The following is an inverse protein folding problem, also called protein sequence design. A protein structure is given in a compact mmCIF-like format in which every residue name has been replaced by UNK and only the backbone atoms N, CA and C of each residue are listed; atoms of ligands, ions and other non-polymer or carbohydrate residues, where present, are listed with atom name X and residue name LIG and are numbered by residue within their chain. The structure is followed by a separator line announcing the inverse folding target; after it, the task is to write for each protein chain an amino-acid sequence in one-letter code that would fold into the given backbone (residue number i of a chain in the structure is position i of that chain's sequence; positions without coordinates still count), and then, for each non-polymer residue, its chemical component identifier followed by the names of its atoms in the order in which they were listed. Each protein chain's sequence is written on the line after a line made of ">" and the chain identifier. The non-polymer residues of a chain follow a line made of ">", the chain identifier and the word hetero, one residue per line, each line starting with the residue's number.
data_IF_402998012045
#
_entry.id   IF_402998012045
#
_cell.length_a   1.000
_cell.length_b   1.000
_cell.length_c   1.000
_cell.angle_alpha   90.00
_cell.angle_beta   90.00
_cell.angle_gamma   90.00
#
_symmetry.space_group_name_H-M   'P 1'
#
loop_
_entity.id
_entity.type
_entity.pdbx_description
1 polymer ?
#
# COMPACT_ATOMS: atom_id res chain seq x y z
N UNK A 1 -69.68 36.86 -61.39
CA UNK A 1 -70.56 38.09 -61.10
C UNK A 1 -69.46 38.09 -59.44
N UNK A 2 -68.80 38.86 -59.25
CA UNK A 2 -68.31 38.80 -58.07
C UNK A 2 -68.70 39.35 -57.03
N UNK A 3 -68.59 38.89 -55.61
CA UNK A 3 -69.68 39.41 -54.27
C UNK A 3 -68.90 40.58 -54.19
N UNK A 4 -69.71 41.88 -54.76
CA UNK A 4 -68.93 43.39 -54.25
C UNK A 4 -69.80 44.37 -52.61
N UNK A 5 -70.58 42.97 -51.89
CA UNK A 5 -70.88 43.10 -51.15
C UNK A 5 -69.80 43.50 -49.30
N UNK A 6 -68.71 42.89 -49.48
CA UNK A 6 -67.91 43.31 -48.56
C UNK A 6 -66.85 44.93 -48.52
N UNK A 7 -67.01 44.95 -50.22
CA UNK A 7 -66.77 46.52 -50.14
C UNK A 7 -67.26 47.64 -50.44
N UNK A 8 -68.85 47.10 -50.64
CA UNK A 8 -70.13 47.98 -50.36
C UNK A 8 -70.18 48.12 -49.07
N UNK A 9 -70.22 47.18 -47.68
CA UNK A 9 -69.94 47.24 -46.46
C UNK A 9 -68.98 48.30 -45.98
N UNK A 10 -67.75 48.26 -46.40
CA UNK A 10 -66.26 49.06 -45.46
C UNK A 10 -66.24 49.91 -46.39
N UNK A 11 -67.20 50.52 -47.57
CA UNK A 11 -67.30 52.12 -47.88
C UNK A 11 -68.08 52.93 -47.42
N UNK A 12 -69.37 51.90 -46.47
CA UNK A 12 -70.30 52.15 -45.96
C UNK A 12 -69.90 52.74 -44.27
N UNK A 13 -68.94 52.33 -44.10
CA UNK A 13 -67.95 52.63 -42.89
C UNK A 13 -67.43 54.29 -42.71
N UNK A 14 -67.18 54.44 -43.91
CA UNK A 14 -66.45 55.55 -44.46
C UNK A 14 -67.69 56.89 -44.17
N UNK A 15 -67.93 57.88 -43.18
CA UNK A 15 -68.89 58.54 -43.18
C UNK A 15 -68.65 59.32 -44.23
N UNK A 16 -69.15 59.19 -45.69
CA UNK A 16 -69.66 60.12 -46.58
C UNK A 16 -70.54 60.65 -46.65
N UNK A 17 -71.31 60.96 -45.44
CA UNK A 17 -72.29 61.80 -45.23
C UNK A 17 -71.81 63.53 -45.24
N UNK A 18 -70.85 63.93 -45.14
CA UNK A 18 -70.13 64.97 -45.60
C UNK A 18 -69.77 65.88 -46.81
N UNK A 19 -69.66 64.61 -47.65
CA UNK A 19 -69.16 64.58 -49.17
C UNK A 19 -70.77 64.50 -49.89
N UNK A 20 -71.71 63.77 -49.54
CA UNK A 20 -73.23 63.95 -49.74
C UNK A 20 -73.86 65.14 -49.52
N UNK A 21 -73.94 65.34 -48.27
CA UNK A 21 -74.61 66.79 -47.89
C UNK A 21 -74.26 67.59 -48.48
N UNK A 22 -72.51 68.15 -48.96
CA UNK A 22 -72.09 68.79 -49.75
C UNK A 22 -72.29 69.08 -51.29
N UNK A 23 -72.18 68.01 -52.01
CA UNK A 23 -73.02 67.57 -53.44
C UNK A 23 -74.43 68.28 -53.28
N UNK A 24 -75.49 67.69 -52.46
CA UNK A 24 -76.75 67.81 -51.87
C UNK A 24 -76.77 69.27 -51.87
N UNK A 25 -76.33 69.67 -50.93
CA UNK A 25 -76.15 71.57 -50.76
C UNK A 25 -75.89 72.32 -51.65
N UNK A 26 -75.16 71.74 -53.07
CA UNK A 26 -74.97 72.52 -54.08
C UNK A 26 -75.32 72.13 -55.27
N UNK A 27 -76.72 71.50 -55.45
CA UNK A 27 -77.87 71.13 -56.21
C UNK A 27 -77.02 70.46 -57.35
N UNK A 28 -77.80 69.58 -58.44
CA UNK A 28 -77.39 68.87 -59.45
C UNK A 28 -78.04 69.57 -60.63
N UNK A 29 -77.11 69.91 -61.63
CA UNK A 29 -77.45 71.18 -62.69
C UNK A 29 -78.53 70.49 -63.71
N UNK A 30 -79.64 71.71 -63.71
CA UNK A 30 -80.14 72.19 -65.17
C UNK A 30 -80.29 72.83 -65.65
N UNK A 31 -79.45 73.28 -66.36
CA UNK A 31 -79.61 74.82 -67.57
C UNK A 31 -80.18 76.40 -66.77
N UNK A 32 -79.00 76.93 -66.39
CA UNK A 32 -79.33 78.04 -66.92
C UNK A 32 -79.37 79.28 -65.26
N UNK A 33 -78.04 79.51 -65.23
CA UNK A 33 -78.00 80.68 -64.26
C UNK A 33 -77.68 80.92 -63.07
N UNK A 34 -76.62 80.34 -63.39
CA UNK A 34 -76.28 80.60 -61.64
C UNK A 34 -74.45 80.07 -61.67
N UNK A 35 -73.28 80.91 -62.29
CA UNK A 35 -71.90 80.60 -61.98
C UNK A 35 -71.36 80.57 -60.46
N UNK A 36 -70.87 79.46 -60.08
CA UNK A 36 -70.18 78.98 -58.78
C UNK A 36 -69.36 80.32 -58.86
N UNK A 37 -69.27 81.11 -57.51
CA UNK A 37 -68.71 81.89 -57.24
C UNK A 37 -66.74 80.78 -57.19
N UNK A 38 -66.27 81.77 -57.14
CA UNK A 38 -64.55 81.04 -57.03
C UNK A 38 -64.36 79.97 -55.49
N UNK A 39 -65.14 81.16 -54.36
CA UNK A 39 -65.16 80.75 -52.95
C UNK A 39 -66.53 79.53 -52.99
N UNK A 40 -66.75 78.89 -53.35
CA UNK A 40 -67.68 78.00 -53.27
C UNK A 40 -67.07 76.74 -53.95
N UNK A 41 -66.39 77.46 -54.89
CA UNK A 41 -65.73 76.07 -55.40
C UNK A 41 -64.58 75.50 -54.29
N UNK A 42 -63.93 76.77 -53.75
CA UNK A 42 -62.77 76.21 -53.27
C UNK A 42 -63.20 75.70 -51.64
N UNK A 43 -64.41 76.05 -51.11
CA UNK A 43 -65.24 74.80 -50.01
C UNK A 43 -65.36 73.87 -50.27
N UNK A 44 -66.02 73.41 -52.07
CA UNK A 44 -65.95 72.15 -52.23
C UNK A 44 -64.61 71.44 -52.33
N UNK A 45 -63.75 71.93 -52.60
CA UNK A 45 -62.04 71.64 -52.59
C UNK A 45 -62.03 70.76 -51.18
N UNK A 46 -61.90 71.87 -50.33
CA UNK A 46 -60.94 71.75 -48.98
C UNK A 46 -62.21 71.02 -48.11
N UNK A 47 -63.48 70.62 -48.39
CA UNK A 47 -64.14 69.88 -48.07
C UNK A 47 -63.86 68.15 -48.85
N UNK A 48 -63.36 68.26 -49.86
CA UNK A 48 -63.45 66.73 -50.38
C UNK A 48 -61.36 66.32 -49.99
N UNK A 49 -60.61 67.52 -49.77
CA UNK A 49 -59.28 66.95 -49.57
C UNK A 49 -58.90 66.07 -48.95
N UNK A 50 -59.47 66.06 -47.23
CA UNK A 50 -58.94 64.75 -46.37
C UNK A 50 -59.50 63.89 -46.71
N UNK A 51 -60.85 63.52 -47.20
CA UNK A 51 -61.54 62.12 -47.32
C UNK A 51 -60.33 61.32 -48.66
N UNK A 52 -60.41 62.25 -49.74
CA UNK A 52 -59.94 61.65 -50.89
C UNK A 52 -57.86 61.10 -50.04
N UNK A 53 -57.71 62.32 -49.55
CA UNK A 53 -56.12 61.73 -48.92
C UNK A 53 -56.30 60.47 -48.02
N UNK A 54 -57.23 60.26 -46.93
CA UNK A 54 -57.81 59.07 -46.49
C UNK A 54 -57.42 57.71 -47.40
N UNK A 55 -58.92 58.32 -48.77
CA UNK A 55 -58.51 57.37 -49.93
C UNK A 55 -57.60 56.71 -50.32
N UNK A 56 -56.95 57.42 -50.75
CA UNK A 56 -55.34 57.48 -51.29
C UNK A 56 -54.02 56.60 -50.51
N UNK A 57 -54.39 57.27 -49.12
CA UNK A 57 -52.98 56.48 -47.80
C UNK A 57 -53.90 55.11 -47.47
N UNK A 58 -55.21 54.64 -47.80
CA UNK A 58 -55.56 53.93 -46.88
C UNK A 58 -55.24 52.12 -46.95
N UNK A 59 -54.56 51.34 -46.52
CA UNK A 59 -54.76 50.29 -46.99
C UNK A 59 -55.22 49.37 -46.96
N UNK A 60 -56.64 49.87 -47.31
CA UNK A 60 -57.91 49.34 -47.63
C UNK A 60 -57.95 48.32 -48.84
N UNK A 61 -57.01 48.91 -49.61
CA UNK A 61 -56.41 48.30 -51.37
C UNK A 61 -55.99 47.23 -51.10
N UNK A 62 -55.53 46.84 -49.98
CA UNK A 62 -54.83 45.47 -50.12
C UNK A 62 -55.81 44.23 -50.10
N UNK A 63 -57.01 44.48 -49.91
CA UNK A 63 -58.15 43.44 -49.86
C UNK A 63 -58.86 43.46 -51.23
N UNK A 64 -58.80 44.54 -52.26
CA UNK A 64 -59.57 44.61 -53.39
C UNK A 64 -58.51 43.78 -54.49
N UNK A 65 -59.18 43.15 -55.78
CA UNK A 65 -58.23 42.68 -56.87
C UNK A 65 -57.41 43.87 -57.37
N UNK A 66 -55.97 43.45 -57.48
CA UNK A 66 -55.15 44.49 -58.10
C UNK A 66 -55.44 45.50 -59.39
N UNK A 67 -56.83 45.21 -59.96
CA UNK A 67 -56.85 45.97 -61.44
C UNK A 67 -58.17 46.81 -60.78
N UNK A 68 -58.88 46.82 -59.74
CA UNK A 68 -59.62 47.69 -59.54
C UNK A 68 -58.85 48.55 -58.36
N UNK A 69 -57.76 48.12 -57.57
CA UNK A 69 -56.80 49.08 -56.62
C UNK A 69 -55.99 50.04 -57.32
N UNK A 70 -55.65 49.52 -58.71
CA UNK A 70 -55.12 50.33 -59.30
C UNK A 70 -55.86 51.54 -60.35
N UNK A 71 -56.77 51.43 -60.70
CA UNK A 71 -58.03 51.91 -61.03
C UNK A 71 -58.15 52.94 -59.82
N UNK A 72 -58.79 52.69 -58.66
CA UNK A 72 -59.15 53.67 -58.02
C UNK A 72 -58.49 54.62 -57.54
N UNK A 73 -56.48 54.29 -57.32
CA UNK A 73 -55.77 54.82 -56.82
C UNK A 73 -55.21 55.75 -57.98
N UNK A 74 -55.38 55.80 -59.12
CA UNK A 74 -54.67 56.54 -60.41
C UNK A 74 -56.21 57.51 -60.25
N UNK A 75 -57.90 57.36 -60.02
CA UNK A 75 -58.52 57.91 -60.70
C UNK A 75 -58.51 58.95 -58.29
N UNK A 76 -57.74 58.37 -57.89
CA UNK A 76 -58.13 59.55 -56.64
C UNK A 76 -56.50 60.30 -56.92
N UNK A 77 -55.28 59.75 -57.28
CA UNK A 77 -54.13 60.70 -57.54
C UNK A 77 -54.18 61.52 -58.33
N UNK A 78 -55.34 61.32 -59.61
CA UNK A 78 -55.30 62.23 -60.56
C UNK A 78 -56.67 63.26 -59.86
N UNK A 79 -57.36 62.90 -59.44
CA UNK A 79 -58.35 63.92 -58.45
C UNK A 79 -57.45 65.33 -57.15
N UNK A 80 -56.47 64.31 -56.85
CA UNK A 80 -55.67 64.89 -55.79
C UNK A 80 -54.94 65.99 -56.27
N UNK A 81 -54.13 65.17 -57.81
CA UNK A 81 -53.16 66.51 -58.16
C UNK A 81 -54.16 67.38 -59.17
N UNK A 82 -55.52 67.35 -59.48
CA UNK A 82 -56.14 68.54 -60.03
C UNK A 82 -56.71 69.33 -58.97
N UNK A 83 -57.51 68.67 -57.66
CA UNK A 83 -57.22 69.61 -56.49
C UNK A 83 -56.12 70.74 -56.19
N UNK A 84 -54.98 69.83 -56.23
CA UNK A 84 -53.70 70.41 -55.71
C UNK A 84 -53.01 71.95 -56.81
N UNK A 85 -53.36 71.50 -58.14
CA UNK A 85 -52.89 72.45 -59.31
C UNK A 85 -54.30 73.45 -58.84
N UNK A 86 -55.39 73.11 -58.73
CA UNK A 86 -56.22 74.21 -58.43
C UNK A 86 -56.08 75.48 -57.31
N UNK A 87 -55.54 74.85 -56.52
CA UNK A 87 -55.15 75.80 -55.17
C UNK A 87 -53.80 76.47 -55.69
N UNK A 88 -52.51 76.07 -56.33
CA UNK A 88 -51.43 76.68 -56.66
C UNK A 88 -51.95 77.87 -57.80
N UNK A 89 -52.74 77.99 -58.68
CA UNK A 89 -53.27 78.52 -59.76
C UNK A 89 -54.49 79.72 -58.63
N UNK A 90 -53.39 80.85 -58.24
CA UNK A 90 -54.51 81.57 -57.85
C UNK A 90 -55.45 82.19 -58.66
N UNK A 91 -56.21 83.42 -58.36
CA UNK A 91 -57.54 83.87 -59.13
C UNK A 91 -57.49 84.34 -60.47
N UNK A 92 -56.10 85.20 -61.24
CA UNK A 92 -56.06 85.03 -62.84
C UNK A 92 -55.08 84.48 -63.34
N UNK A 93 -55.76 82.79 -63.47
CA UNK A 93 -54.86 81.77 -64.50
C UNK A 93 -55.52 80.59 -64.90
N UNK A 94 -56.69 80.23 -64.27
CA UNK A 94 -57.27 79.37 -64.77
C UNK A 94 -58.15 79.60 -65.76
N UNK A 95 -58.42 79.11 -66.85
CA UNK A 95 -59.66 78.71 -67.97
C UNK A 95 -60.51 78.01 -68.00
N UNK A 96 -61.55 78.51 -67.54
CA UNK A 96 -62.87 78.24 -66.81
C UNK A 96 -62.85 76.52 -67.70
N UNK A 97 -63.22 76.49 -68.99
CA UNK A 97 -63.33 75.28 -70.03
C UNK A 97 -63.01 74.03 -69.52
N UNK A 98 -61.60 74.18 -68.51
CA UNK A 98 -61.53 72.64 -68.13
C UNK A 98 -62.02 72.17 -67.24
N UNK A 99 -62.46 73.09 -65.98
CA UNK A 99 -63.21 72.59 -64.82
C UNK A 99 -64.74 71.30 -65.26
N UNK A 100 -65.04 71.67 -66.42
CA UNK A 100 -66.52 71.10 -66.44
C UNK A 100 -66.12 69.42 -67.06
N UNK A 101 -64.83 69.39 -68.11
CA UNK A 101 -64.40 68.05 -67.65
C UNK A 101 -64.22 67.29 -67.07
N UNK A 102 -63.82 67.67 -65.97
CA UNK A 102 -63.15 67.03 -64.95
C UNK A 102 -64.31 66.62 -63.99
N UNK A 103 -65.16 67.44 -63.84
CA UNK A 103 -66.70 67.38 -63.31
C UNK A 103 -67.45 66.40 -64.14
N UNK A 104 -67.51 66.24 -65.17
CA UNK A 104 -68.36 65.10 -66.05
C UNK A 104 -67.60 63.70 -65.80
N UNK A 105 -66.29 63.69 -66.19
CA UNK A 105 -65.69 62.75 -65.51
C UNK A 105 -65.87 61.66 -63.97
N UNK A 106 -66.42 62.70 -63.69
CA UNK A 106 -66.31 62.17 -61.76
C UNK A 106 -68.22 62.18 -61.95
N UNK A 107 -68.73 62.46 -62.48
CA UNK A 107 -70.31 62.23 -62.41
C UNK A 107 -70.15 61.05 -63.32
N UNK A 108 -69.70 60.50 -64.31
CA UNK A 108 -70.00 59.13 -65.26
C UNK A 108 -69.31 58.31 -64.28
N UNK A 109 -68.24 58.26 -63.59
CA UNK A 109 -67.90 56.96 -62.13
C UNK A 109 -68.64 57.07 -61.58
N UNK A 110 -69.55 58.09 -60.65
CA UNK A 110 -70.65 57.90 -59.80
C UNK A 110 -71.80 57.19 -60.60
N UNK A 111 -71.83 57.03 -61.60
CA UNK A 111 -73.33 57.04 -62.18
C UNK A 111 -73.10 55.33 -62.56
N UNK A 112 -71.59 54.89 -63.18
CA UNK A 112 -71.08 53.32 -63.13
C UNK A 112 -71.11 52.52 -61.95
N UNK A 113 -70.92 53.48 -61.06
CA UNK A 113 -70.84 52.92 -59.47
C UNK A 113 -72.02 52.41 -58.69
N UNK A 114 -73.28 52.80 -59.42
CA UNK A 114 -74.54 52.67 -59.07
C UNK A 114 -75.02 53.88 -57.76
N UNK A 115 -73.81 55.04 -57.57
CA UNK A 115 -74.62 56.03 -56.37
C UNK A 115 -74.87 57.16 -56.73
N UNK A 116 -75.36 57.04 -57.98
CA UNK A 116 -76.54 58.38 -58.03
C UNK A 116 -77.65 57.55 -59.22
N UNK A 117 -78.79 57.45 -59.32
CA UNK A 117 -80.28 57.32 -60.15
C UNK A 117 -79.90 58.48 -60.86
N UNK A 118 -80.29 58.38 -62.43
CA UNK A 118 -81.17 59.35 -63.28
C UNK A 118 -81.97 59.27 -62.82
N UNK A 119 -82.64 60.45 -61.98
CA UNK A 119 -84.23 61.08 -61.97
C UNK A 119 -84.73 62.01 -62.85
N UNK A 120 -85.68 61.17 -62.97
CA UNK A 120 -87.12 61.89 -63.68
C UNK A 120 -87.17 62.63 -65.25
N UNK A 121 -87.49 61.55 -66.32
CA UNK A 121 -88.47 62.22 -66.79
C UNK A 121 -89.62 61.96 -66.91
N UNK A 122 -90.33 62.96 -66.92
CA UNK A 122 -92.09 62.27 -66.34
C UNK A 122 -91.99 63.17 -67.66
N UNK A 123 -93.00 62.42 -68.83
CA UNK A 123 -94.06 62.88 -69.76
C UNK A 123 -95.30 63.30 -69.45
N UNK A 124 -95.45 64.26 -69.69
CA UNK A 124 -97.12 64.74 -69.60
C UNK A 124 -97.72 63.93 -70.47
N UNK A 125 -98.77 62.89 -70.49
CA UNK A 125 -100.12 62.62 -71.05
C UNK A 125 -101.41 63.77 -71.49
N UNK A 126 -101.43 63.71 -72.10
CA UNK A 126 -103.01 64.64 -72.57
C UNK A 126 -103.00 64.19 -74.31
N UNK A 127 -103.87 63.63 -74.37
CA UNK A 127 -104.93 63.47 -75.58
C UNK A 127 -104.97 62.35 -76.92
N UNK A 128 -105.43 61.05 -76.11
CA UNK A 128 -105.37 59.92 -76.50
C UNK A 128 -106.83 59.30 -76.64
N UNK A 129 -107.10 58.87 -78.20
CA UNK A 129 -108.43 58.87 -78.55
C UNK A 129 -108.19 57.26 -77.94
N UNK A 130 -109.52 56.42 -78.74
CA UNK A 130 -110.00 55.37 -78.83
C UNK A 130 -109.18 54.14 -79.17
N UNK A 131 -108.21 53.79 -79.49
CA UNK A 131 -107.24 53.04 -80.41
C UNK A 131 -106.65 52.41 -79.39
N UNK A 132 -106.42 53.00 -78.14
CA UNK A 132 -104.69 52.90 -77.48
C UNK A 132 -105.31 51.96 -75.92
N UNK A 133 -107.03 52.04 -76.17
CA UNK A 133 -107.64 51.23 -74.71
C UNK A 133 -107.55 49.80 -74.97
N UNK A 134 -107.47 49.30 -75.50
CA UNK A 134 -107.15 47.89 -76.23
C UNK A 134 -105.76 47.53 -76.47
N UNK A 135 -104.51 48.42 -76.79
CA UNK A 135 -103.33 48.56 -76.33
C UNK A 135 -102.90 48.16 -74.82
N UNK A 136 -103.30 49.14 -74.03
CA UNK A 136 -103.24 49.38 -72.32
C UNK A 136 -104.11 48.08 -71.94
N UNK A 137 -105.30 47.39 -72.02
CA UNK A 137 -105.18 46.11 -71.87
C UNK A 137 -104.54 45.13 -71.95
N UNK A 138 -103.60 44.84 -73.38
CA UNK A 138 -103.11 44.29 -73.66
C UNK A 138 -101.37 44.09 -72.95
N UNK A 139 -101.14 45.16 -72.54
CA UNK A 139 -99.95 46.13 -71.89
C UNK A 139 -100.20 45.25 -70.84
N UNK A 140 -101.29 45.44 -70.33
CA UNK A 140 -102.02 45.31 -68.20
C UNK A 140 -101.73 43.56 -68.39
N UNK A 141 -102.23 43.13 -69.30
CA UNK A 141 -102.14 41.41 -69.29
C UNK A 141 -100.77 40.83 -69.48
N UNK A 142 -99.71 41.10 -70.32
CA UNK A 142 -97.98 41.28 -70.56
C UNK A 142 -97.86 41.66 -69.13
N UNK A 143 -98.17 42.57 -68.59
CA UNK A 143 -97.56 43.09 -67.35
C UNK A 143 -97.81 42.21 -66.31
N UNK A 144 -99.21 41.75 -66.06
CA UNK A 144 -99.82 40.86 -65.15
C UNK A 144 -98.80 39.54 -65.36
N UNK A 145 -99.00 38.91 -66.45
CA UNK A 145 -97.75 37.41 -67.14
C UNK A 145 -96.56 37.55 -66.26
N UNK A 146 -95.85 38.68 -66.83
CA UNK A 146 -94.51 39.12 -66.29
C UNK A 146 -94.20 39.33 -65.02
N UNK A 147 -95.31 40.17 -64.11
CA UNK A 147 -95.23 40.17 -62.73
C UNK A 147 -95.40 38.31 -62.21
N UNK A 148 -96.24 37.71 -62.62
CA UNK A 148 -96.07 36.25 -62.09
C UNK A 148 -94.96 35.99 -62.46
N UNK A 149 -94.49 35.61 -63.71
CA UNK A 149 -92.92 35.30 -63.63
C UNK A 149 -91.99 35.83 -63.22
N UNK A 150 -92.00 36.97 -62.84
CA UNK A 150 -91.18 38.20 -62.15
C UNK A 150 -91.49 37.30 -60.34
N UNK A 151 -92.60 37.10 -60.03
CA UNK A 151 -92.95 36.37 -58.86
C UNK A 151 -92.64 34.75 -58.50
N UNK A 152 -92.57 34.18 -59.91
CA UNK A 152 -92.03 33.06 -59.41
C UNK A 152 -90.71 32.85 -59.71
N UNK A 153 -90.01 34.01 -60.70
CA UNK A 153 -88.09 33.79 -60.33
C UNK A 153 -87.46 34.29 -58.94
N UNK A 154 -88.46 35.17 -58.59
CA UNK A 154 -88.43 35.68 -56.89
C UNK A 154 -88.51 34.63 -56.16
N UNK A 155 -89.43 33.72 -55.96
CA UNK A 155 -89.67 32.51 -55.43
C UNK A 155 -88.67 31.68 -55.11
N UNK A 156 -87.88 31.15 -56.58
CA UNK A 156 -86.86 30.53 -56.92
C UNK A 156 -85.46 31.32 -56.68
N UNK A 157 -85.20 32.43 -56.70
CA UNK A 157 -84.02 33.09 -56.49
C UNK A 157 -84.15 32.91 -54.76
N UNK A 158 -85.27 33.12 -54.26
CA UNK A 158 -85.37 32.76 -52.61
C UNK A 158 -84.90 31.35 -52.12
N UNK A 159 -85.27 30.06 -52.82
CA UNK A 159 -85.02 29.28 -52.69
C UNK A 159 -83.22 28.53 -52.94
N UNK A 160 -82.80 29.16 -53.93
CA UNK A 160 -81.92 29.44 -54.23
C UNK A 160 -81.01 29.85 -53.05
N UNK A 161 -80.98 31.33 -52.58
CA UNK A 161 -80.34 31.36 -51.55
C UNK A 161 -80.75 31.02 -50.04
N UNK A 162 -81.39 30.31 -50.03
CA UNK A 162 -81.68 29.44 -49.15
C UNK A 162 -80.67 28.18 -49.09
N UNK A 163 -80.78 27.85 -50.36
CA UNK A 163 -79.89 26.42 -50.57
C UNK A 163 -78.33 27.25 -50.44
N UNK A 164 -78.06 28.06 -51.00
CA UNK A 164 -76.91 28.96 -50.62
C UNK A 164 -76.56 28.94 -49.60
N UNK A 165 -77.36 29.66 -48.51
CA UNK A 165 -76.77 29.59 -47.42
C UNK A 165 -76.93 28.22 -46.66
N UNK A 166 -77.54 27.39 -46.77
CA UNK A 166 -77.34 25.96 -45.93
C UNK A 166 -76.34 25.27 -46.53
N UNK A 167 -75.81 25.32 -47.66
CA UNK A 167 -73.98 25.47 -48.31
C UNK A 167 -73.33 25.74 -47.50
N UNK A 168 -73.23 27.18 -47.44
CA UNK A 168 -72.47 28.42 -46.55
C UNK A 168 -71.92 27.51 -45.10
N UNK A 169 -73.42 27.08 -44.49
CA UNK A 169 -73.50 26.66 -42.90
C UNK A 169 -72.71 25.32 -43.37
N UNK A 170 -72.88 24.47 -44.10
CA UNK A 170 -72.01 23.07 -44.00
C UNK A 170 -70.35 23.41 -44.12
N UNK A 171 -69.94 24.30 -45.24
CA UNK A 171 -68.64 24.62 -45.63
C UNK A 171 -68.22 25.12 -44.12
N UNK A 172 -68.44 25.75 -43.67
CA UNK A 172 -68.52 26.36 -42.18
C UNK A 172 -67.88 25.20 -41.14
N UNK A 173 -69.23 24.72 -41.02
CA UNK A 173 -68.82 23.44 -40.13
C UNK A 173 -67.65 22.19 -40.56
N UNK A 174 -67.85 22.05 -41.82
CA UNK A 174 -66.81 21.29 -42.29
C UNK A 174 -64.87 22.21 -42.25
N UNK A 175 -65.03 23.52 -42.34
CA UNK A 175 -64.24 23.97 -42.17
C UNK A 175 -63.55 24.04 -40.93
N UNK A 176 -64.43 24.14 -39.71
CA UNK A 176 -64.58 23.75 -38.30
C UNK A 176 -63.63 21.94 -37.91
N UNK A 177 -64.79 21.03 -38.43
CA UNK A 177 -63.71 19.95 -38.29
C UNK A 177 -62.73 19.53 -38.57
N UNK A 178 -62.66 20.15 -40.01
CA UNK A 178 -61.50 19.76 -40.23
C UNK A 178 -59.86 20.60 -39.66
N UNK A 179 -60.37 21.93 -38.92
CA UNK A 179 -59.38 22.88 -38.01
C UNK A 179 -59.31 22.09 -36.91
N UNK A 180 -60.29 21.31 -36.18
CA UNK A 180 -59.93 20.39 -35.70
C UNK A 180 -59.23 19.12 -35.66
N UNK A 181 -59.39 18.16 -36.66
CA UNK A 181 -58.44 17.31 -36.83
C UNK A 181 -57.15 17.73 -37.46
N UNK A 182 -56.64 18.90 -37.91
CA UNK A 182 -55.78 19.29 -37.71
C UNK A 182 -54.92 19.94 -36.87
N UNK A 183 -55.78 20.09 -35.89
CA UNK A 183 -55.26 20.44 -34.44
C UNK A 183 -54.73 19.21 -33.53
N UNK A 184 -55.54 18.11 -33.64
CA UNK A 184 -55.22 16.96 -33.29
C UNK A 184 -54.25 16.20 -33.89
N UNK A 185 -53.78 16.33 -34.99
CA UNK A 185 -52.89 15.95 -35.66
C UNK A 185 -51.64 16.12 -35.75
N UNK A 186 -51.74 17.83 -35.37
CA UNK A 186 -50.62 18.44 -34.82
C UNK A 186 -49.93 17.25 -33.21
N UNK A 187 -50.90 17.75 -32.47
CA UNK A 187 -50.80 17.17 -31.35
C UNK A 187 -50.39 15.53 -31.09
N UNK A 188 -50.86 15.09 -31.83
CA UNK A 188 -50.54 13.29 -32.14
C UNK A 188 -48.85 13.46 -32.90
N UNK A 189 -49.21 14.48 -33.44
CA UNK A 189 -47.08 14.64 -33.88
C UNK A 189 -46.22 14.64 -33.16
N UNK A 190 -46.68 15.93 -32.12
CA UNK A 190 -45.59 16.74 -30.95
C UNK A 190 -45.59 15.19 -30.06
N UNK A 191 -46.68 14.61 -29.97
CA UNK A 191 -46.61 13.48 -28.59
C UNK A 191 -45.53 11.99 -29.66
N UNK A 192 -46.03 11.87 -31.06
CA UNK A 192 -45.06 10.97 -31.28
C UNK A 192 -43.42 10.91 -31.49
N UNK A 193 -42.97 12.65 -31.41
CA UNK A 193 -41.88 12.92 -31.52
C UNK A 193 -41.23 12.92 -30.26
N UNK A 194 -41.94 13.77 -29.02
CA UNK A 194 -41.33 13.19 -27.40
C UNK A 194 -41.07 11.75 -27.09
N UNK A 195 -42.26 10.64 -27.50
CA UNK A 195 -41.91 9.65 -27.60
C UNK A 195 -40.90 8.99 -28.04
N UNK A 196 -40.41 9.49 -29.64
CA UNK A 196 -39.26 8.95 -30.07
C UNK A 196 -37.78 9.78 -29.37
N UNK A 197 -37.82 10.49 -28.86
CA UNK A 197 -36.60 11.46 -28.07
C UNK A 197 -36.50 10.69 -26.70
N UNK A 198 -37.71 10.30 -26.27
CA UNK A 198 -37.79 9.16 -25.23
C UNK A 198 -36.74 7.87 -25.47
N UNK A 199 -37.60 7.59 -26.32
CA UNK A 199 -36.90 5.96 -26.43
C UNK A 199 -35.39 6.04 -27.31
N UNK A 200 -35.08 7.33 -28.01
CA UNK A 200 -33.86 7.37 -28.26
C UNK A 200 -32.86 7.43 -26.95
N UNK A 201 -33.13 7.68 -25.97
CA UNK A 201 -32.61 8.46 -24.68
C UNK A 201 -32.42 6.97 -23.69
N UNK A 202 -33.69 6.19 -23.84
CA UNK A 202 -33.81 4.67 -23.08
C UNK A 202 -32.68 4.08 -24.21
N UNK A 203 -32.42 3.73 -25.22
CA UNK A 203 -31.80 3.20 -26.17
C UNK A 203 -30.20 3.57 -25.91
N UNK A 204 -29.95 4.76 -25.62
CA UNK A 204 -28.73 5.07 -25.18
C UNK A 204 -28.24 4.76 -24.20
N UNK A 205 -28.92 4.82 -22.50
CA UNK A 205 -29.07 4.04 -21.38
C UNK A 205 -28.73 2.44 -21.52
N UNK A 206 -29.96 1.95 -22.35
CA UNK A 206 -29.54 0.50 -22.47
C UNK A 206 -28.16 0.03 -22.70
N UNK A 207 -27.87 1.20 -23.58
CA UNK A 207 -26.11 1.01 -24.51
C UNK A 207 -24.87 0.69 -23.40
N UNK A 208 -25.10 1.81 -22.47
CA UNK A 208 -24.74 2.13 -22.03
C UNK A 208 -24.39 0.94 -20.42
N UNK A 209 -25.40 0.45 -19.99
CA UNK A 209 -25.96 -0.20 -18.99
C UNK A 209 -25.13 -1.89 -19.73
N UNK A 210 -25.40 -2.05 -20.48
CA UNK A 210 -24.97 -2.66 -21.44
C UNK A 210 -23.57 -3.00 -21.43
N UNK A 211 -22.50 -1.58 -21.58
CA UNK A 211 -21.22 -1.63 -21.42
C UNK A 211 -20.82 -1.73 -20.61
N UNK A 212 -21.53 -1.17 -19.43
CA UNK A 212 -21.00 -1.57 -17.95
C UNK A 212 -21.14 -2.82 -17.16
N UNK A 213 -22.38 -3.82 -18.01
CA UNK A 213 -22.24 -5.26 -17.82
C UNK A 213 -20.91 -5.99 -17.97
N UNK A 214 -20.91 -6.07 -19.21
CA UNK A 214 -19.40 -6.12 -20.27
C UNK A 214 -18.55 -5.92 -19.30
N UNK A 215 -18.15 -4.98 -19.04
CA UNK A 215 -17.09 -4.40 -17.77
C UNK A 215 -16.87 -5.09 -16.75
N UNK A 216 -17.97 -5.44 -15.90
CA UNK A 216 -18.38 -6.27 -14.65
C UNK A 216 -17.87 -7.55 -15.03
N UNK A 217 -18.40 -8.27 -16.40
CA UNK A 217 -17.73 -9.52 -16.27
C UNK A 217 -16.83 -9.62 -16.87
N UNK A 218 -15.36 -9.06 -17.15
CA UNK A 218 -14.53 -8.90 -17.94
C UNK A 218 -13.61 -9.11 -16.25
N UNK A 219 -13.94 -8.29 -15.68
CA UNK A 219 -13.70 -7.81 -14.17
C UNK A 219 -13.80 -9.30 -13.07
N UNK A 220 -14.97 -10.12 -12.93
CA UNK A 220 -15.50 -10.83 -12.49
C UNK A 220 -14.81 -12.39 -13.12
N UNK A 221 -14.16 -12.60 -14.13
CA UNK A 221 -13.78 -13.38 -15.12
C UNK A 221 -12.30 -13.37 -14.23
N UNK A 222 -11.59 -12.25 -14.67
CA UNK A 222 -9.99 -11.61 -14.19
C UNK A 222 -9.85 -12.52 -12.71
N UNK A 223 -10.82 -11.84 -11.70
CA UNK A 223 -10.83 -12.38 -10.28
C UNK A 223 -11.22 -13.63 -10.19
N UNK A 224 -11.63 -14.44 -10.80
CA UNK A 224 -12.43 -15.92 -11.02
C UNK A 224 -10.66 -16.61 -11.21
N UNK A 225 -9.98 -16.16 -12.09
CA UNK A 225 -8.77 -16.61 -12.63
C UNK A 225 -7.61 -16.38 -11.35
N UNK A 226 -7.67 -14.81 -10.84
CA UNK A 226 -6.79 -14.65 -9.78
C UNK A 226 -7.04 -15.57 -8.39
N UNK A 227 -8.44 -16.26 -8.13
CA UNK A 227 -8.67 -16.99 -7.26
C UNK A 227 -8.52 -18.41 -7.22
N UNK A 228 -8.70 -18.84 -8.54
CA UNK A 228 -8.29 -20.37 -8.80
C UNK A 228 -6.68 -20.64 -9.15
N UNK A 229 -5.52 -19.66 -9.36
CA UNK A 229 -4.33 -19.09 -8.98
C UNK A 229 -3.60 -19.39 -7.92
N UNK A 230 -5.01 -18.70 -6.90
CA UNK A 230 -3.99 -18.50 -5.49
C UNK A 230 -4.72 -19.40 -5.22
N UNK A 231 -5.34 -20.72 -5.58
CA UNK A 231 -6.15 -21.75 -4.62
C UNK A 231 -4.52 -22.91 -5.09
N UNK A 232 -4.43 -22.76 -6.31
CA UNK A 232 -3.27 -23.63 -6.63
C UNK A 232 -2.24 -23.59 -5.91
N UNK A 233 -1.56 -22.29 -5.57
CA UNK A 233 -0.53 -21.38 -4.65
C UNK A 233 -0.66 -21.92 -3.53
N UNK A 234 -1.82 -21.36 -2.90
CA UNK A 234 -2.32 -22.04 -1.34
C UNK A 234 -2.04 -23.92 -1.26
N UNK A 235 -2.73 -24.72 -2.48
CA UNK A 235 -2.46 -26.15 -1.94
C UNK A 235 -1.00 -26.38 -2.34
N UNK A 236 -0.34 -26.02 -3.08
CA UNK A 236 1.45 -26.14 -3.18
C UNK A 236 1.96 -25.97 -2.23
N UNK A 237 1.26 -24.67 -1.22
CA UNK A 237 2.51 -24.32 0.01
C UNK A 237 1.73 -25.34 1.35
N UNK A 238 0.82 -25.75 1.32
CA UNK A 238 0.27 -26.65 2.34
C UNK A 238 0.95 -27.91 2.33
N UNK A 239 1.21 -28.19 0.86
CA UNK A 239 2.12 -29.65 0.51
C UNK A 239 3.61 -29.42 1.16
N UNK A 240 3.87 -27.82 0.23
CA UNK A 240 5.05 -28.43 1.47
C UNK A 240 5.37 -28.01 2.76
N UNK A 241 5.01 -27.09 3.25
CA UNK A 241 4.76 -27.53 4.73
C UNK A 241 4.24 -28.98 5.72
N UNK A 242 3.62 -29.28 5.04
CA UNK A 242 3.73 -30.98 5.30
C UNK A 242 4.47 -31.94 5.26
N UNK A 243 5.33 -31.46 4.23
CA UNK A 243 6.76 -32.16 3.72
C UNK A 243 7.45 -31.73 5.14
N UNK A 244 7.97 -30.48 5.29
CA UNK A 244 8.47 -30.14 5.94
C UNK A 244 8.48 -30.32 7.38
N UNK A 245 7.03 -30.75 8.20
CA UNK A 245 6.58 -30.95 9.18
C UNK A 245 7.07 -32.45 9.12
N UNK A 246 6.57 -32.89 8.22
CA UNK A 246 7.16 -34.49 8.60
C UNK A 246 8.73 -35.00 8.68
N UNK A 247 9.33 -33.99 7.66
CA UNK A 247 11.15 -33.97 7.60
C UNK A 247 11.89 -33.48 9.06
N UNK A 248 11.16 -32.47 9.66
CA UNK A 248 11.23 -32.09 11.26
C UNK A 248 10.87 -32.95 12.58
N UNK A 249 9.86 -33.95 12.27
CA UNK A 249 9.38 -34.91 13.17
C UNK A 249 10.47 -36.25 12.66
N UNK A 250 11.13 -36.43 11.35
CA UNK A 250 12.08 -37.62 11.48
C UNK A 250 13.79 -37.28 11.72
N UNK A 251 13.59 -35.81 11.77
CA UNK A 251 15.11 -35.23 12.11
C UNK A 251 14.84 -34.84 13.81
N UNK A 252 13.80 -35.21 14.38
CA UNK A 252 13.57 -35.01 16.16
C UNK A 252 13.65 -36.17 16.69
N UNK A 253 12.87 -37.55 15.96
CA UNK A 253 13.51 -38.59 15.98
C UNK A 253 15.07 -39.08 16.20
N UNK A 254 15.74 -39.09 15.27
CA UNK A 254 16.81 -39.08 14.81
C UNK A 254 18.07 -38.77 16.20
N UNK A 255 17.69 -37.30 16.27
CA UNK A 255 18.34 -36.55 17.08
C UNK A 255 17.88 -37.09 18.43
N UNK A 256 17.01 -37.86 18.32
CA UNK A 256 16.43 -37.87 20.23
C UNK A 256 17.08 -39.24 20.36
N UNK A 257 17.43 -40.01 19.14
CA UNK A 257 18.06 -41.67 19.20
C UNK A 257 19.42 -41.49 19.39
N UNK A 258 19.98 -40.76 18.86
CA UNK A 258 21.32 -39.82 18.30
C UNK A 258 21.77 -39.68 20.09
N UNK A 259 21.36 -38.62 20.76
CA UNK A 259 21.51 -38.06 21.91
C UNK A 259 21.29 -39.00 23.13
N UNK A 260 20.24 -40.23 23.00
CA UNK A 260 20.33 -41.45 23.86
C UNK A 260 21.65 -42.20 23.55
N UNK A 261 22.40 -42.63 22.34
CA UNK A 261 23.29 -43.74 22.22
C UNK A 261 24.10 -42.56 22.77
N UNK A 262 24.55 -41.80 22.41
CA UNK A 262 25.97 -41.02 22.68
C UNK A 262 25.77 -40.81 24.47
N UNK A 263 24.64 -40.47 24.87
CA UNK A 263 24.38 -40.81 26.39
C UNK A 263 25.25 -42.35 27.54
N UNK A 264 24.77 -43.32 26.40
CA UNK A 264 24.75 -44.22 26.64
C UNK A 264 26.18 -44.74 26.45
N UNK A 265 27.01 -44.44 25.67
CA UNK A 265 28.27 -44.34 25.15
C UNK A 265 29.15 -43.36 25.92
N UNK A 266 28.70 -42.35 26.15
CA UNK A 266 29.48 -41.36 27.56
C UNK A 266 29.44 -42.23 28.69
N UNK A 267 28.15 -42.72 28.97
CA UNK A 267 28.61 -43.40 30.58
C UNK A 267 29.37 -44.43 30.56
N UNK A 268 29.47 -45.57 29.28
CA UNK A 268 30.46 -46.75 29.11
C UNK A 268 32.04 -46.05 29.23
N UNK A 269 32.00 -45.01 28.77
CA UNK A 269 33.36 -44.75 28.79
C UNK A 269 33.86 -43.84 30.03
N UNK A 270 32.76 -43.51 30.86
CA UNK A 270 32.82 -42.83 32.75
C UNK A 270 33.33 -44.23 32.97
N UNK A 271 33.10 -45.09 33.11
CA UNK A 271 33.18 -46.27 33.70
C UNK A 271 34.54 -47.35 33.78
N UNK A 272 34.82 -47.39 31.80
CA UNK A 272 35.95 -47.04 31.53
C UNK A 272 37.65 -46.48 32.18
N UNK A 273 36.77 -45.29 32.66
CA UNK A 273 38.17 -44.38 32.63
C UNK A 273 38.13 -44.86 34.16
N UNK A 274 37.05 -44.41 34.81
CA UNK A 274 37.21 -44.77 36.33
C UNK A 274 37.93 -46.06 36.76
N UNK A 275 37.54 -47.04 35.99
CA UNK A 275 38.16 -48.23 36.11
C UNK A 275 39.95 -48.55 35.43
N UNK A 276 40.06 -47.61 34.73
CA UNK A 276 41.84 -47.20 34.33
C UNK A 276 42.58 -46.35 35.06
N UNK A 277 41.71 -45.38 36.00
CA UNK A 277 42.45 -44.51 36.95
C UNK A 277 42.58 -45.62 38.10
N UNK A 278 41.68 -46.35 38.60
CA UNK A 278 41.88 -47.30 40.07
C UNK A 278 43.08 -48.10 39.19
N UNK A 279 43.34 -48.77 38.43
CA UNK A 279 44.09 -49.55 38.09
C UNK A 279 45.72 -49.18 38.07
N UNK A 280 45.49 -47.75 37.50
CA UNK A 280 47.22 -46.52 37.64
C UNK A 280 47.45 -46.61 38.78
N UNK A 281 46.43 -46.26 40.03
CA UNK A 281 46.76 -46.08 41.21
C UNK A 281 47.23 -46.63 42.17
N UNK A 282 46.15 -48.14 41.76
CA UNK A 282 46.98 -49.53 42.05
C UNK A 282 48.45 -50.09 41.98
N UNK A 283 48.71 -49.44 40.53
CA UNK A 283 50.17 -49.66 40.27
C UNK A 283 51.17 -48.87 40.64
N UNK A 284 50.50 -47.52 40.40
CA UNK A 284 51.38 -46.39 41.43
C UNK A 284 51.98 -46.97 42.31
N UNK A 285 51.31 -47.37 43.46
CA UNK A 285 51.53 -47.02 44.67
C UNK A 285 52.11 -48.86 44.97
N UNK A 286 52.27 -49.54 44.04
CA UNK A 286 52.61 -51.19 44.26
C UNK A 286 54.28 -50.63 43.88
N UNK A 287 54.28 -49.61 42.86
CA UNK A 287 55.56 -49.47 42.05
C UNK A 287 56.36 -48.69 42.85
N UNK A 288 55.79 -47.56 43.73
CA UNK A 288 56.87 -46.81 44.94
C UNK A 288 56.78 -47.59 46.10
N UNK A 289 56.44 -48.51 46.30
CA UNK A 289 56.67 -49.21 47.65
C UNK A 289 57.56 -49.89 47.48
N UNK A 290 57.03 -50.86 46.37
CA UNK A 290 58.61 -51.60 45.66
C UNK A 290 59.98 -51.24 45.62
N UNK A 291 59.94 -50.11 45.08
CA UNK A 291 61.43 -48.88 44.77
C UNK A 291 61.68 -48.63 45.70
N UNK A 292 61.31 -47.97 46.76
CA UNK A 292 61.48 -47.31 47.89
C UNK A 292 62.31 -48.26 48.98
N UNK A 293 61.67 -49.65 48.72
CA UNK A 293 62.08 -51.06 49.60
C UNK A 293 63.59 -51.23 48.65
N UNK A 294 63.71 -51.85 47.58
CA UNK A 294 64.54 -51.94 46.72
C UNK A 294 65.86 -51.15 46.99
N UNK A 295 65.18 -49.65 46.97
CA UNK A 295 66.18 -48.87 47.32
C UNK A 295 66.95 -48.72 48.39
N UNK A 296 66.34 -49.00 49.71
CA UNK A 296 66.61 -48.94 50.86
C UNK A 296 67.48 -50.54 51.40
N UNK A 297 66.93 -51.39 50.46
CA UNK A 297 67.77 -52.62 50.60
C UNK A 297 69.17 -52.82 50.10
N UNK A 298 68.95 -52.07 48.62
CA UNK A 298 70.29 -51.80 48.32
C UNK A 298 71.54 -51.65 48.86
N UNK A 299 71.04 -50.13 49.44
CA UNK A 299 72.13 -49.39 50.45
C UNK A 299 72.27 -50.28 51.53
N UNK A 300 71.60 -50.75 52.58
CA UNK A 300 71.93 -51.99 53.43
C UNK A 300 72.54 -53.12 53.17
N UNK A 301 72.75 -53.68 51.88
CA UNK A 301 73.62 -54.34 51.38
C UNK A 301 74.94 -53.56 51.04
N UNK A 302 74.96 -52.37 50.62
CA UNK A 302 76.43 -51.88 50.04
C UNK A 302 77.33 -52.00 51.71
N UNK A 303 76.34 -51.28 52.75
CA UNK A 303 76.81 -51.13 53.50
C UNK A 303 77.74 -52.04 54.35
N UNK A 304 77.08 -53.48 54.17
CA UNK A 304 77.43 -55.07 54.58
C UNK A 304 79.05 -55.06 54.16
N UNK A 305 79.23 -54.31 52.81
CA UNK A 305 80.41 -54.95 52.21
C UNK A 305 80.89 -54.02 53.33
N UNK A 306 80.93 -52.53 53.25
CA UNK A 306 81.75 -51.91 53.79
C UNK A 306 82.37 -51.46 54.75
N UNK A 307 81.76 -52.59 56.01
CA UNK A 307 82.31 -53.33 56.97
C UNK A 307 83.88 -53.81 56.81
N UNK A 308 83.53 -54.79 55.82
CA UNK A 308 84.97 -55.63 55.05
C UNK A 308 86.48 -54.91 54.96
N UNK A 309 86.08 -53.87 54.44
CA UNK A 309 87.22 -52.42 53.95
C UNK A 309 87.86 -52.26 55.22
N UNK A 310 88.04 -51.45 56.65
CA UNK A 310 88.74 -51.71 57.27
C UNK A 310 89.87 -52.95 57.50
N UNK A 311 88.98 -53.93 57.91
CA UNK A 311 89.76 -55.10 58.11
C UNK A 311 90.70 -55.27 57.18
N UNK A 312 90.10 -55.52 55.58
CA UNK A 312 91.48 -55.21 54.32
C UNK A 312 92.60 -54.56 54.89
N UNK A 313 91.85 -52.68 55.17
CA UNK A 313 93.55 -51.95 55.29
C UNK A 313 94.17 -51.94 56.35
N UNK A 314 93.52 -52.96 57.55
CA UNK A 314 94.40 -53.18 58.85
C UNK A 314 94.92 -54.25 58.29
N UNK A 315 94.89 -55.61 57.96
CA UNK A 315 95.77 -56.61 57.60
C UNK A 315 96.73 -56.21 56.49
N UNK A 316 96.37 -55.62 55.39
CA UNK A 316 97.38 -54.93 54.93
C UNK A 316 98.90 -54.23 55.63
N UNK A 317 98.20 -53.64 56.31
CA UNK A 317 99.19 -52.61 57.36
C UNK A 317 100.01 -53.38 58.14
N UNK A 318 99.10 -54.59 58.74
CA UNK A 318 99.66 -55.94 59.12
C UNK A 318 101.20 -56.60 58.44
N UNK A 319 101.05 -56.27 57.09
CA UNK A 319 102.19 -57.14 56.11
C UNK A 319 102.78 -56.42 55.78
N UNK A 320 102.79 -55.06 55.88
CA UNK A 320 103.72 -53.57 55.65
C UNK A 320 104.76 -53.73 56.58
N UNK A 321 104.07 -53.43 58.14
CA UNK A 321 104.70 -53.18 59.23
C UNK A 321 104.99 -54.51 59.76
N UNK A 322 104.94 -55.97 59.82
CA UNK A 322 105.84 -56.89 59.80
C UNK A 322 106.99 -57.36 59.07
N UNK A 323 106.92 -56.96 57.59
CA UNK A 323 108.12 -56.92 56.62
C UNK A 323 108.77 -56.03 57.41
N UNK A 324 108.70 -54.71 57.31
CA UNK A 324 109.75 -53.51 57.96
C UNK A 324 110.24 -53.83 58.97
N UNK A 325 109.34 -54.65 60.05
CA UNK A 325 109.78 -54.88 61.38
C UNK A 325 111.24 -56.12 61.13
N UNK A 326 111.04 -57.22 60.30
CA UNK A 326 111.52 -58.27 59.40
C UNK A 326 112.82 -57.47 59.48
N UNK A 327 113.06 -56.60 58.48
CA UNK A 327 114.25 -56.06 57.88
C UNK A 327 115.11 -55.21 59.21
N UNK A 328 114.47 -54.59 59.98
CA UNK A 328 115.20 -54.23 60.31
C UNK A 328 115.74 -55.10 61.76
N UNK A 329 115.04 -56.20 62.14
CA UNK A 329 115.74 -57.08 62.80
C UNK A 329 116.75 -58.07 62.08
N UNK A 330 117.03 -58.02 61.29
CA UNK A 330 117.68 -58.69 60.79
C UNK A 330 118.94 -58.07 60.29
N UNK A 331 119.34 -56.59 60.30
CA UNK A 331 120.34 -55.39 60.20
C UNK A 331 120.36 -55.10 61.43
N UNK A 332 120.19 -55.21 62.52
CA UNK A 332 120.78 -54.78 63.27
C UNK A 332 120.61 -55.60 64.96
N UNK A 333 121.34 -56.31 65.74
CA UNK A 333 121.64 -57.04 67.02
C UNK A 333 121.34 -56.75 67.71
N UNK A 334 120.88 -55.52 67.70
CA UNK A 334 121.11 -54.31 69.48
C UNK A 334 119.91 -54.69 70.18
N UNK A 335 119.35 -54.81 71.75
CA UNK A 335 118.41 -54.89 72.53
C UNK A 335 117.16 -54.21 72.14
N UNK A 336 117.77 -52.51 71.99
CA UNK A 336 117.23 -51.65 71.56
C UNK A 336 116.45 -51.61 70.31
N UNK A 337 116.63 -52.51 69.69
CA UNK A 337 116.18 -52.09 67.92
C UNK A 337 114.85 -53.57 68.17
N UNK A 338 114.70 -54.43 68.85
CA UNK A 338 113.81 -54.98 69.13
C UNK A 338 112.44 -54.71 69.80
N UNK A 339 112.78 -53.60 70.67
CA UNK A 339 111.84 -53.08 71.70
C UNK A 339 111.15 -51.86 70.59
N UNK A 340 112.00 -51.18 69.31
CA UNK A 340 111.39 -50.63 68.41
C UNK A 340 110.80 -51.33 67.11
N UNK A 341 111.21 -52.57 66.54
CA UNK A 341 110.24 -53.23 66.22
C UNK A 341 108.89 -53.75 66.74
N UNK A 342 108.86 -54.15 67.82
CA UNK A 342 107.81 -54.36 68.68
C UNK A 342 106.71 -53.31 68.52
N UNK A 343 107.64 -52.02 68.64
CA UNK A 343 106.52 -50.51 69.08
C UNK A 343 106.03 -50.46 67.60
N UNK A 344 106.50 -50.57 66.51
CA UNK A 344 106.11 -50.64 64.97
C UNK A 344 105.45 -51.18 64.51
N UNK A 345 104.98 -52.61 65.23
CA UNK A 345 104.35 -53.50 65.06
C UNK A 345 102.67 -53.39 65.63
N UNK A 346 103.12 -53.14 66.61
CA UNK A 346 101.84 -52.98 68.00
C UNK A 346 100.99 -51.67 67.63
N UNK A 347 101.25 -50.66 67.34
CA UNK A 347 100.99 -49.01 67.32
C UNK A 347 99.96 -49.17 66.26
N UNK A 348 100.43 -49.46 64.79
CA UNK A 348 99.37 -49.79 63.54
C UNK A 348 98.14 -51.05 64.05
N UNK A 349 98.48 -52.07 64.53
CA UNK A 349 97.27 -53.14 65.05
C UNK A 349 96.34 -52.18 66.33
N UNK A 350 97.13 -51.83 67.54
CA UNK A 350 96.21 -51.00 67.87
C UNK A 350 95.01 -50.39 67.06
N UNK A 351 95.86 -48.90 66.26
CA UNK A 351 94.78 -47.93 65.66
C UNK A 351 94.36 -49.01 64.92
N UNK A 352 94.65 -49.56 63.85
CA UNK A 352 93.77 -50.48 63.34
C UNK A 352 92.44 -51.09 64.02
N UNK A 353 92.45 -52.06 65.44
CA UNK A 353 91.73 -52.93 66.06
C UNK A 353 90.60 -51.32 66.89
N UNK A 354 91.10 -50.00 66.94
CA UNK A 354 90.12 -49.46 67.41
C UNK A 354 89.52 -48.61 66.22
N UNK A 355 90.39 -48.35 65.01
CA UNK A 355 89.39 -47.65 63.90
C UNK A 355 88.24 -48.86 63.59
N UNK A 356 88.62 -50.17 63.55
CA UNK A 356 87.65 -51.14 62.91
C UNK A 356 86.23 -51.48 63.72
N UNK A 357 87.03 -51.19 65.18
CA UNK A 357 85.86 -51.18 66.68
C UNK A 357 84.70 -49.63 66.04
N UNK A 358 85.43 -48.82 66.22
CA UNK A 358 84.53 -47.51 65.96
C UNK A 358 84.19 -47.17 64.32
N UNK A 359 84.67 -47.92 63.62
CA UNK A 359 83.73 -48.26 62.03
C UNK A 359 82.85 -49.21 62.25
N UNK A 360 83.26 -50.19 62.70
CA UNK A 360 81.81 -51.15 62.49
C UNK A 360 81.10 -51.01 63.65
N UNK A 361 80.74 -50.02 64.69
CA UNK A 361 79.69 -49.49 65.48
C UNK A 361 78.81 -48.65 64.62
N UNK A 362 79.72 -47.78 63.93
CA UNK A 362 79.17 -46.79 63.08
C UNK A 362 78.20 -47.58 61.98
N UNK A 363 78.85 -48.42 61.41
CA UNK A 363 78.13 -49.02 60.38
C UNK A 363 76.54 -49.96 60.86
N UNK A 364 76.92 -50.63 61.77
CA UNK A 364 75.96 -51.73 62.23
C UNK A 364 74.92 -50.52 62.92
N UNK A 365 74.74 -49.07 62.95
CA UNK A 365 74.29 -48.85 63.59
C UNK A 365 73.37 -48.14 62.18
N UNK A 366 74.36 -47.55 61.06
CA UNK A 366 73.48 -47.31 59.57
C UNK A 366 72.39 -48.29 59.20
N UNK A 367 72.99 -49.91 59.22
CA UNK A 367 72.58 -51.15 58.98
C UNK A 367 71.14 -51.13 59.77
N UNK A 368 71.07 -51.15 60.95
CA UNK A 368 69.81 -51.09 61.66
C UNK A 368 68.86 -49.96 61.40
N UNK A 369 69.46 -48.57 61.08
CA UNK A 369 68.38 -47.95 60.58
C UNK A 369 67.82 -47.66 59.30
N UNK A 370 68.84 -48.04 58.14
CA UNK A 370 68.15 -48.76 56.60
C UNK A 370 67.33 -50.09 57.14
N UNK A 371 67.59 -51.05 57.78
CA UNK A 371 66.53 -51.99 58.20
C UNK A 371 65.46 -51.75 58.21
N UNK A 372 65.52 -50.39 59.45
CA UNK A 372 64.00 -50.34 60.39
C UNK A 372 63.39 -49.54 59.36
N UNK A 373 64.29 -48.53 58.36
CA UNK A 373 63.36 -47.65 57.38
C UNK A 373 62.64 -48.31 56.14
N UNK A 374 63.67 -49.43 56.09
CA UNK A 374 62.96 -50.36 54.79
C UNK A 374 61.65 -51.21 55.46
N UNK A 375 61.65 -51.76 56.57
CA UNK A 375 61.04 -52.54 57.55
C UNK A 375 59.59 -51.30 57.43
N UNK A 376 59.67 -50.35 57.93
CA UNK A 376 58.46 -49.13 57.92
C UNK A 376 57.70 -49.04 56.58
N UNK A 377 58.86 -48.77 55.53
CA UNK A 377 58.33 -48.41 54.36
C UNK A 377 57.59 -49.85 53.63
N UNK A 378 57.74 -51.02 54.23
CA UNK A 378 56.56 -51.77 54.14
C UNK A 378 55.48 -52.38 54.45
N UNK A 379 55.60 -51.75 55.91
CA UNK A 379 54.34 -51.83 56.22
C UNK A 379 53.83 -50.41 56.44
N UNK A 380 54.18 -49.45 55.92
CA UNK A 380 53.33 -48.18 55.84
C UNK A 380 52.32 -48.53 54.96
N UNK A 381 52.28 -49.33 54.25
CA UNK A 381 50.75 -49.19 53.37
C UNK A 381 49.87 -50.03 53.39
N UNK A 382 49.99 -50.77 54.31
CA UNK A 382 49.06 -51.48 54.93
C UNK A 382 48.33 -50.83 56.23
N UNK A 383 49.19 -50.19 56.69
CA UNK A 383 48.37 -48.78 57.90
C UNK A 383 48.09 -47.79 57.34
N UNK A 384 47.95 -47.38 56.09
CA UNK A 384 47.56 -46.67 55.39
C UNK A 384 46.28 -46.94 54.90
N UNK A 385 46.23 -48.08 54.11
CA UNK A 385 44.37 -49.06 54.19
C UNK A 385 43.92 -49.18 55.04
N UNK A 386 44.50 -49.66 56.03
CA UNK A 386 43.49 -49.60 57.23
C UNK A 386 42.87 -48.43 58.12
N UNK A 387 43.79 -47.08 57.92
CA UNK A 387 43.01 -46.03 58.00
C UNK A 387 41.93 -45.47 57.05
N UNK A 388 42.19 -45.44 56.02
CA UNK A 388 41.56 -45.78 54.88
C UNK A 388 39.72 -46.21 55.18
N UNK A 389 40.40 -47.25 55.13
CA UNK A 389 39.18 -48.66 55.57
C UNK A 389 38.50 -48.09 57.20
N UNK A 390 39.07 -47.01 58.22
CA UNK A 390 38.05 -46.83 59.15
C UNK A 390 37.75 -45.58 59.27
N UNK A 391 38.47 -44.59 58.21
CA UNK A 391 38.01 -43.16 58.73
C UNK A 391 37.19 -42.86 57.44
N UNK A 392 36.22 -42.00 57.42
CA UNK A 392 35.18 -41.27 56.53
C UNK A 392 36.12 -39.86 55.86
N UNK A 393 36.79 -40.35 54.74
CA UNK A 393 37.57 -39.53 53.90
C UNK A 393 36.94 -38.45 53.47
N UNK A 394 35.41 -39.04 53.05
CA UNK A 394 34.78 -37.84 52.53
C UNK A 394 34.43 -36.96 53.49
N UNK A 395 34.90 -36.56 55.07
CA UNK A 395 34.35 -36.06 55.59
C UNK A 395 35.77 -34.78 55.93
N UNK A 396 35.93 -33.31 55.73
CA UNK A 396 36.83 -32.75 56.08
C UNK A 396 37.69 -33.31 57.40
N UNK A 397 37.29 -33.98 58.34
CA UNK A 397 37.92 -34.15 59.63
C UNK A 397 39.10 -36.05 59.66
N UNK A 398 37.73 -36.68 58.52
CA UNK A 398 38.72 -37.75 57.82
C UNK A 398 39.64 -37.55 57.16
N UNK A 399 39.92 -36.44 56.60
CA UNK A 399 41.30 -35.99 55.42
C UNK A 399 42.38 -35.51 56.04
N UNK A 400 41.57 -34.78 57.33
CA UNK A 400 42.60 -34.38 58.59
C UNK A 400 43.76 -34.86 59.57
N UNK A 401 43.01 -36.53 59.34
CA UNK A 401 43.26 -37.37 60.77
C UNK A 401 44.42 -38.13 59.79
N UNK A 402 43.73 -38.46 58.12
CA UNK A 402 44.73 -38.82 57.28
C UNK A 402 45.83 -37.98 57.51
N UNK A 403 46.13 -37.20 56.90
CA UNK A 403 46.97 -36.27 56.63
C UNK A 403 47.92 -36.28 57.71
N UNK A 404 46.99 -35.77 58.94
CA UNK A 404 48.45 -35.93 60.54
C UNK A 404 48.89 -37.12 60.59
N UNK A 405 48.35 -38.27 60.51
CA UNK A 405 49.02 -39.67 60.49
C UNK A 405 50.17 -39.78 59.51
N UNK A 406 50.15 -39.21 57.95
CA UNK A 406 51.07 -39.12 56.93
C UNK A 406 51.93 -38.69 57.28
N UNK A 407 51.96 -37.61 57.64
CA UNK A 407 52.86 -36.52 57.97
C UNK A 407 53.50 -37.20 59.39
N UNK A 408 53.20 -38.09 60.53
CA UNK A 408 53.35 -38.49 61.92
C UNK A 408 53.97 -39.38 61.61
N UNK A 409 53.64 -40.51 60.54
CA UNK A 409 54.65 -41.39 60.17
C UNK A 409 56.19 -41.21 59.04
N UNK A 410 55.80 -40.18 58.56
CA UNK A 410 56.80 -39.24 57.21
C UNK A 410 58.15 -38.85 58.66
N UNK A 411 57.60 -38.24 59.82
CA UNK A 411 58.30 -37.72 60.73
C UNK A 411 59.00 -38.69 61.71
N UNK A 412 58.16 -39.56 61.50
CA UNK A 412 58.97 -40.85 62.66
C UNK A 412 59.88 -42.16 61.42
N UNK A 413 59.59 -41.99 60.06
CA UNK A 413 60.87 -42.44 59.21
C UNK A 413 61.63 -41.46 58.87
N UNK A 414 62.07 -40.57 59.27
CA UNK A 414 62.91 -39.21 59.18
C UNK A 414 63.68 -39.11 60.46
N UNK A 415 62.77 -38.87 61.68
CA UNK A 415 63.89 -39.84 62.62
C UNK A 415 64.81 -40.66 62.41
N UNK A 416 66.06 -40.39 63.16
CA UNK A 416 66.65 -41.79 63.22
C UNK A 416 66.16 -42.46 64.89
N UNK A 417 65.83 -44.11 65.20
CA UNK A 417 65.16 -44.95 65.95
C UNK A 417 66.88 -44.71 66.83
N UNK A 418 67.90 -44.61 66.19
CA UNK A 418 69.25 -44.71 66.73
C UNK A 418 69.67 -43.34 68.21
N UNK A 419 68.72 -42.18 67.15
CA UNK A 419 69.31 -40.95 68.25
C UNK A 419 68.62 -41.52 69.32
N UNK A 420 67.02 -42.02 69.70
CA UNK A 420 66.75 -41.97 70.85
C UNK A 420 67.51 -43.34 71.61
N UNK A 421 67.90 -44.15 71.28
CA UNK A 421 68.39 -45.98 71.99
C UNK A 421 69.65 -45.07 72.25
N UNK A 422 70.69 -44.71 71.32
CA UNK A 422 71.85 -44.55 71.95
C UNK A 422 72.40 -42.60 72.14
N UNK A 423 71.17 -42.09 72.42
CA UNK A 423 71.70 -40.96 72.32
C UNK A 423 71.49 -39.70 71.43
N UNK A 424 71.65 -38.63 71.43
CA UNK A 424 72.46 -38.11 70.36
C UNK A 424 73.72 -38.23 70.50
N UNK A 425 74.33 -38.96 69.60
CA UNK A 425 75.91 -38.64 69.50
C UNK A 425 76.14 -37.29 70.47
N UNK A 426 76.76 -37.75 71.36
CA UNK A 426 77.82 -36.66 72.36
C UNK A 426 78.84 -36.72 71.71
N UNK A 427 79.07 -36.32 70.42
CA UNK A 427 80.39 -35.56 69.90
C UNK A 427 80.30 -34.21 70.99
N UNK A 428 80.80 -34.71 72.04
CA UNK A 428 82.01 -34.03 72.75
C UNK A 428 83.26 -34.04 71.43
N UNK A 429 83.07 -33.60 70.67
CA UNK A 429 84.52 -33.02 69.89
C UNK A 429 85.85 -32.85 71.55
N UNK A 430 85.79 -34.19 71.55
CA UNK A 430 87.33 -34.50 72.37
C UNK A 430 88.09 -34.30 71.04
N UNK A 431 87.83 -33.45 70.31
CA UNK A 431 88.63 -33.14 69.10
C UNK A 431 89.44 -33.82 68.85
N UNK A 432 90.22 -34.76 67.70
CA UNK A 432 90.70 -35.69 67.74
C UNK A 432 92.21 -35.68 67.94
N UNK A 433 92.41 -34.16 68.20
CA UNK A 433 93.62 -33.56 68.71
C UNK A 433 93.93 -33.27 70.53
N UNK A 434 92.71 -33.68 70.99
CA UNK A 434 93.15 -34.05 72.18
C UNK A 434 93.56 -35.17 72.54
N UNK A 435 92.98 -36.93 71.99
CA UNK A 435 93.26 -37.89 71.76
C UNK A 435 94.66 -37.94 71.28
N UNK A 436 94.72 -37.05 70.36
CA UNK A 436 96.29 -37.37 69.43
C UNK A 436 97.20 -36.92 70.14
N UNK A 437 96.49 -35.32 70.69
CA UNK A 437 98.15 -34.50 71.90
C UNK A 437 98.05 -35.65 72.69
N UNK A 438 96.98 -35.84 73.82
CA UNK A 438 97.49 -36.78 74.88
C UNK A 438 98.23 -38.08 74.65
N UNK A 439 97.98 -38.88 73.24
CA UNK A 439 99.12 -39.66 72.67
C UNK A 439 100.49 -39.34 72.06
N UNK A 440 100.47 -38.01 71.66
CA UNK A 440 101.50 -37.26 71.68
C UNK A 440 102.52 -37.16 72.48
N UNK A 441 102.05 -36.39 73.72
CA UNK A 441 102.70 -36.10 74.71
C UNK A 441 102.84 -37.54 75.62
N UNK A 442 102.16 -38.57 75.91
CA UNK A 442 102.57 -39.71 76.19
C UNK A 442 103.96 -40.48 75.00
N UNK A 443 103.67 -40.19 74.16
CA UNK A 443 105.58 -40.58 73.07
C UNK A 443 106.06 -39.68 73.48
N UNK A 444 105.44 -38.52 73.61
CA UNK A 444 106.98 -37.11 73.56
C UNK A 444 107.67 -37.69 75.40
N UNK A 445 106.90 -37.97 76.22
CA UNK A 445 107.52 -38.86 77.63
C UNK A 445 108.05 -39.74 77.58
N UNK A 446 107.91 -40.78 76.77
CA UNK A 446 109.03 -42.11 76.14
C UNK A 446 109.97 -41.34 75.69
N UNK A 447 110.01 -40.88 74.89
CA UNK A 447 111.01 -40.40 74.19
C UNK A 447 112.14 -39.40 74.96
N UNK A 448 111.68 -38.79 76.19
CA UNK A 448 112.48 -38.01 76.68
C UNK A 448 113.16 -39.26 77.92
N UNK A 449 112.34 -40.30 78.12
CA UNK A 449 112.57 -41.31 79.04
C UNK A 449 114.06 -41.48 78.67
N UNK A 450 113.78 -42.27 77.16
CA UNK A 450 114.67 -42.42 75.90
C UNK A 450 116.15 -41.87 76.58
N UNK A 451 116.09 -40.83 76.44
CA UNK A 451 117.57 -39.91 75.95
C UNK A 451 118.23 -39.84 77.16
N UNK A 452 117.85 -40.20 78.08
CA UNK A 452 118.20 -40.04 79.68
C UNK A 452 118.76 -41.13 80.35
N UNK A 453 118.91 -42.53 79.43
CA UNK A 453 119.54 -43.87 79.15
C UNK A 453 120.78 -43.68 78.19
#
# INVERSE_FOLDING_TARGET
>A
MLDIRPVALQLAELDLSPLRNTIERHGFWEQGQGSLTWRDSLELYDGLREPLGVLASSDIFKSIPQVWAERISSVSQALLTTVNNVQNIGPSGADPWNFGGHLSNLHEVLVLMGLVTPSGVIPKSGGLTLRKRAQVEDHERSIYAAKVELEEMLAQARLNLNELAAVEQRASQTIEVTNQHRARAELAATQALELSEEARELTASIHSLRTSIESSRELAEKAADAAASSRQLLSATVAEVAALTEKLDTMIVTSNENVKSDREWIAERNKTLAALTKQIEDRLVKATNAGLFHAFDTRRKGLALAVWLPFAVGFLSLIVGGSLAFRLLNESGTITTLSTAKALVTAPLFYAAFFALRQFTRERRLQEEYAFRSAISVSLEPYRQLIVDHCDMETPEGQKLHNEFIVGQMNRIFDSPTDRVFGEPRFRQVSDTKIISSFLDEVKKMSEIVKLK
#
